data_IF_686802525793
#
_entry.id   IF_686802525793
#
_cell.length_a   1.000
_cell.length_b   1.000
_cell.length_c   1.000
_cell.angle_alpha   90.00
_cell.angle_beta   90.00
_cell.angle_gamma   90.00
#
_symmetry.space_group_name_H-M   'P 1'
#
loop_
_entity.id
_entity.type
_entity.pdbx_description
1 polymer ?
#
# COMPACT_ATOMS: atom_id res chain seq x y z
N UNK A 1 16.35 -0.25 -12.68
CA UNK A 1 15.77 0.70 -11.58
C UNK A 1 16.67 2.41 -11.51
N UNK A 2 15.88 3.08 -12.37
CA UNK A 2 16.64 4.35 -11.96
C UNK A 2 16.30 5.29 -10.43
N UNK A 3 16.99 6.15 -10.64
CA UNK A 3 16.99 6.96 -9.04
C UNK A 3 15.57 7.52 -9.41
N UNK A 4 15.17 7.83 -10.44
CA UNK A 4 13.64 8.40 -10.52
C UNK A 4 12.67 7.41 -9.70
N UNK A 5 12.32 6.19 -9.95
CA UNK A 5 11.52 5.03 -10.17
C UNK A 5 12.10 5.12 -8.19
N UNK A 6 13.23 4.82 -7.65
CA UNK A 6 13.14 5.05 -5.76
C UNK A 6 12.19 6.06 -5.21
N UNK A 7 12.48 7.55 -6.04
CA UNK A 7 12.22 8.55 -5.22
C UNK A 7 10.65 8.00 -5.42
N UNK A 8 9.76 7.61 -6.47
CA UNK A 8 8.28 7.47 -6.27
C UNK A 8 7.85 6.31 -5.83
N UNK A 9 8.88 4.97 -5.86
CA UNK A 9 8.15 4.36 -4.35
C UNK A 9 8.65 4.48 -3.10
N UNK A 10 9.44 5.10 -2.62
CA UNK A 10 9.68 6.18 -1.26
C UNK A 10 8.63 7.09 -0.85
N UNK A 11 7.87 7.67 -1.74
CA UNK A 11 7.23 8.67 -1.75
C UNK A 11 5.18 7.78 -1.63
N UNK A 12 5.26 6.98 -2.35
CA UNK A 12 3.88 6.01 -2.30
C UNK A 12 4.27 5.03 -0.85
N UNK A 13 5.23 4.71 -0.40
CA UNK A 13 5.31 3.51 0.45
C UNK A 13 5.44 4.61 2.03
N UNK A 14 5.60 5.82 2.19
CA UNK A 14 5.64 7.15 3.00
C UNK A 14 4.13 7.09 3.60
N UNK A 15 3.33 7.72 2.25
CA UNK A 15 2.13 8.15 1.77
C UNK A 15 1.44 6.68 2.26
N UNK A 16 1.51 5.95 2.05
CA UNK A 16 0.51 4.40 3.00
C UNK A 16 0.68 4.47 4.06
N UNK A 17 2.39 4.36 4.64
CA UNK A 17 2.20 4.44 6.05
C UNK A 17 1.63 5.37 6.80
N UNK A 18 1.62 6.30 6.33
CA UNK A 18 0.68 7.19 7.08
C UNK A 18 -0.47 7.36 7.07
N UNK A 19 -1.26 6.28 5.85
CA UNK A 19 -2.68 6.11 5.55
C UNK A 19 -2.98 4.94 6.35
N UNK A 20 -1.95 3.81 6.88
CA UNK A 20 -1.94 3.37 7.71
C UNK A 20 -2.49 3.26 9.16
N UNK A 21 -1.37 4.52 9.57
CA UNK A 21 -1.59 4.93 10.88
C UNK A 21 -3.06 5.62 10.94
N UNK A 22 -3.05 6.62 10.45
CA UNK A 22 -4.44 7.15 10.23
C UNK A 22 -5.86 6.53 10.22
N UNK A 23 -5.56 5.36 9.37
CA UNK A 23 -6.58 4.28 9.32
C UNK A 23 -6.54 3.49 11.14
N UNK A 24 -5.31 3.31 11.65
CA UNK A 24 -5.48 2.50 12.84
C UNK A 24 -6.23 3.70 13.88
N UNK A 25 -5.93 4.95 14.06
CA UNK A 25 -6.37 5.75 15.14
C UNK A 25 -7.69 5.99 14.38
N UNK A 26 -8.16 5.93 13.37
CA UNK A 26 -9.81 5.83 13.60
C UNK A 26 -10.30 4.14 13.77
N UNK A 27 -9.57 3.42 13.91
CA UNK A 27 -10.78 1.90 14.39
C UNK A 27 -10.12 2.50 16.09
N UNK A 28 -9.12 2.56 16.24
CA UNK A 28 -8.54 2.87 17.55
C UNK A 28 -10.34 3.95 18.26
N UNK A 29 -10.18 5.16 17.87
CA UNK A 29 -11.29 5.92 18.14
C UNK A 29 -12.89 5.05 18.00
N UNK A 30 -13.00 4.29 16.88
CA UNK A 30 -14.17 3.93 16.95
C UNK A 30 -14.65 2.82 18.19
N UNK A 31 -13.61 2.19 18.01
CA UNK A 31 -14.14 1.09 19.18
C UNK A 31 -14.30 1.43 20.58
N UNK A 32 -13.19 2.65 20.89
CA UNK A 32 -13.42 3.25 22.48
C UNK A 32 -15.11 4.36 22.22
N UNK A 33 -15.48 5.01 21.24
CA UNK A 33 -16.83 5.08 21.51
C UNK A 33 -17.80 3.98 21.55
N UNK A 34 -17.27 2.94 20.92
CA UNK A 34 -18.37 1.75 20.99
C UNK A 34 -18.63 1.23 22.43
N UNK A 35 -17.45 0.81 23.44
CA UNK A 35 -16.96 0.28 24.29
C UNK A 35 -18.08 1.52 25.44
N UNK A 36 -17.56 2.85 25.50
CA UNK A 36 -18.42 3.92 25.92
C UNK A 36 -19.92 3.93 25.89
N UNK A 37 -20.80 3.44 24.30
CA UNK A 37 -21.68 3.99 24.30
C UNK A 37 -22.53 2.17 24.91
N UNK A 38 -22.16 0.94 24.76
CA UNK A 38 -21.69 0.05 25.52
C UNK A 38 -22.35 0.09 26.98
N UNK A 39 -20.90 0.60 28.06
CA UNK A 39 -21.17 1.40 29.22
C UNK A 39 -22.69 1.89 29.38
N UNK A 40 -22.57 3.13 28.76
CA UNK A 40 -23.75 3.72 28.32
C UNK A 40 -25.22 3.21 28.48
N UNK A 41 -25.38 2.42 27.77
CA UNK A 41 -26.38 1.09 27.23
C UNK A 41 -26.85 0.52 28.55
N UNK A 42 -25.84 -0.12 29.14
CA UNK A 42 -25.92 -1.05 30.21
C UNK A 42 -26.23 -0.52 31.52
N UNK A 43 -26.10 0.64 31.74
CA UNK A 43 -26.27 1.82 32.93
C UNK A 43 -27.64 2.18 32.43
N UNK A 44 -28.43 1.77 31.16
CA UNK A 44 -29.77 2.69 30.96
C UNK A 44 -30.53 1.75 31.02
N UNK A 45 -30.27 0.11 31.13
CA UNK A 45 -31.05 -1.25 31.09
C UNK A 45 -31.29 -1.33 29.68
N UNK A 46 -30.71 -0.69 28.61
CA UNK A 46 -30.77 -1.06 27.02
C UNK A 46 -30.12 -2.33 26.52
N UNK A 47 -30.57 -3.12 25.53
CA UNK A 47 -29.84 -4.38 24.64
C UNK A 47 -29.61 -2.94 23.47
N UNK A 48 -28.44 -2.83 23.66
CA UNK A 48 -27.93 -2.57 22.04
C UNK A 48 -27.61 -3.30 21.28
N UNK A 49 -28.83 -2.96 19.99
CA UNK A 49 -28.77 -4.16 18.85
C UNK A 49 -28.03 -2.91 17.96
N UNK A 50 -26.89 -2.72 18.08
CA UNK A 50 -26.32 -1.88 17.14
C UNK A 50 -25.57 -2.82 15.48
N UNK A 51 -26.96 -2.41 14.58
CA UNK A 51 -26.50 -2.33 13.33
C UNK A 51 -24.87 -2.19 13.07
N UNK A 52 -23.91 -3.26 12.82
CA UNK A 52 -22.91 -2.78 12.45
C UNK A 52 -22.94 -2.43 10.67
N UNK A 53 -22.63 -1.30 10.40
CA UNK A 53 -22.38 -1.22 9.52
C UNK A 53 -21.05 -1.75 8.69
N UNK A 54 -20.83 -2.66 7.95
CA UNK A 54 -19.23 -3.73 8.61
C UNK A 54 -18.19 -2.58 7.67
N UNK A 55 -17.30 -3.00 8.08
CA UNK A 55 -16.02 -1.77 7.82
C UNK A 55 -16.25 -2.67 5.98
N UNK A 56 -16.26 -1.32 4.98
CA UNK A 56 -16.14 -1.76 3.69
C UNK A 56 -14.88 -2.42 3.50
N UNK A 57 -15.20 -3.83 2.93
CA UNK A 57 -14.07 -4.87 2.69
C UNK A 57 -13.05 -4.00 2.25
N UNK A 58 -13.36 -3.04 1.21
CA UNK A 58 -12.02 -1.94 0.46
C UNK A 58 -10.85 -1.48 1.33
N UNK A 59 -11.28 -0.87 2.55
CA UNK A 59 -10.71 -0.11 3.19
C UNK A 59 -9.35 -1.20 4.32
N UNK A 60 -10.21 -2.39 4.82
CA UNK A 60 -9.45 -3.41 5.41
C UNK A 60 -8.73 -4.18 4.41
N UNK A 61 -9.10 -4.55 2.97
CA UNK A 61 -8.06 -4.96 2.66
C UNK A 61 -7.22 -4.40 1.99
N UNK A 62 -7.61 -2.60 1.81
CA UNK A 62 -6.03 -2.28 1.81
C UNK A 62 -4.97 -1.71 2.91
N UNK A 63 -5.69 -1.74 4.07
CA UNK A 63 -4.86 -1.66 5.06
C UNK A 63 -4.34 -2.58 5.98
N UNK A 64 -4.28 -3.41 5.96
CA UNK A 64 -4.65 -4.97 6.53
C UNK A 64 -3.61 -4.53 8.05
N UNK A 65 -2.33 -4.00 8.36
CA UNK A 65 -1.45 -3.85 9.07
C UNK A 65 -2.46 -2.81 9.99
N UNK A 66 -3.46 -1.82 9.42
CA UNK A 66 -4.26 -1.18 10.55
C UNK A 66 -4.56 -1.81 11.56
N UNK A 67 -5.30 -2.48 11.44
CA UNK A 67 -6.45 -3.20 13.02
C UNK A 67 -5.20 -3.79 13.90
N UNK A 68 -4.09 -4.38 13.36
CA UNK A 68 -2.81 -4.73 14.71
C UNK A 68 -2.57 -3.53 15.23
N UNK A 69 -2.37 -2.88 14.40
CA UNK A 69 -1.91 -1.33 15.55
C UNK A 69 -2.86 -0.57 15.79
N UNK A 70 -3.95 -0.38 15.73
CA UNK A 70 -5.30 0.21 16.77
C UNK A 70 -5.47 -1.06 17.71
N UNK A 71 -4.91 -1.70 18.06
CA UNK A 71 -5.00 -2.60 19.21
C UNK A 71 -3.81 -2.42 19.80
N UNK A 72 -3.18 -1.65 19.88
CA UNK A 72 -1.88 -1.40 20.43
C UNK A 72 -2.34 -0.05 21.66
N UNK A 73 -1.74 -0.42 22.48
CA UNK A 73 -2.16 0.71 23.52
C UNK A 73 -1.90 1.68 24.15
N UNK A 74 -0.32 2.03 23.47
CA UNK A 74 0.51 2.78 23.12
C UNK A 74 0.12 4.06 22.13
N UNK A 75 -0.03 2.86 20.96
CA UNK A 75 -0.53 3.99 20.09
C UNK A 75 -2.02 4.36 20.16
N UNK A 76 -2.80 3.69 21.05
CA UNK A 76 -4.11 4.01 21.61
C UNK A 76 -3.71 5.76 22.22
N UNK A 77 -2.92 5.20 23.16
CA UNK A 77 -2.86 6.59 23.84
C UNK A 77 -2.29 8.07 22.98
N UNK A 78 -1.63 7.79 22.17
CA UNK A 78 -1.12 8.41 21.24
C UNK A 78 -2.19 9.29 20.46
N UNK A 79 -3.13 8.71 20.54
CA UNK A 79 -4.06 9.22 19.14
C UNK A 79 -6.03 9.08 19.84
N UNK A 80 -5.99 9.63 21.08
CA UNK A 80 -7.08 9.77 21.82
C UNK A 80 -8.49 10.03 20.79
N UNK A 81 -8.30 11.00 20.09
CA UNK A 81 -8.93 11.50 19.23
C UNK A 81 -9.51 11.03 17.85
N UNK A 82 -8.37 10.25 17.78
CA UNK A 82 -8.47 9.34 16.01
C UNK A 82 -7.35 9.85 15.31
N UNK A 83 -7.57 10.11 13.85
CA UNK A 83 -6.29 11.01 12.80
C UNK A 83 -6.11 12.32 13.20
N UNK A 84 -4.97 12.55 12.61
CA UNK A 84 -4.97 14.45 12.66
C UNK A 84 -4.88 14.53 11.43
N UNK A 85 -6.06 15.10 10.64
CA UNK A 85 -6.19 14.69 9.20
C UNK A 85 -5.08 16.51 8.71
N UNK A 86 -5.15 17.40 9.66
CA UNK A 86 -4.63 18.35 9.58
C UNK A 86 -3.03 18.13 9.07
N UNK A 87 -2.28 17.46 10.74
CA UNK A 87 -1.18 16.57 10.10
C UNK A 87 -0.76 15.54 9.44
N UNK A 88 -1.82 14.75 8.73
CA UNK A 88 -1.16 13.89 7.91
C UNK A 88 -1.46 14.37 6.71
N UNK A 89 -2.09 15.86 6.22
CA UNK A 89 -2.22 16.78 4.90
C UNK A 89 -0.91 17.12 4.55
N UNK A 90 -0.42 17.47 5.68
CA UNK A 90 0.83 18.69 5.97
C UNK A 90 2.15 17.60 5.58
N UNK A 91 1.86 15.95 5.98
CA UNK A 91 2.53 15.48 5.76
C UNK A 91 3.11 14.84 4.14
N UNK A 92 1.81 14.38 3.88
CA UNK A 92 1.43 14.46 2.44
C UNK A 92 2.14 15.41 1.52
N UNK A 93 1.37 16.77 2.00
CA UNK A 93 1.73 17.91 1.18
C UNK A 93 3.63 18.29 1.17
N UNK A 94 4.37 17.92 2.27
CA UNK A 94 5.41 17.72 2.48
C UNK A 94 5.99 16.48 0.95
N UNK A 95 5.88 15.69 1.19
CA UNK A 95 5.88 14.53 0.88
C UNK A 95 5.94 14.59 -0.98
N UNK A 96 5.01 15.39 -1.18
CA UNK A 96 5.02 15.91 -2.62
C UNK A 96 5.45 16.77 -2.58
N UNK A 97 5.89 17.84 -2.44
CA UNK A 97 6.86 18.52 -2.54
C UNK A 97 8.30 18.23 -2.64
N UNK A 98 8.82 17.56 -2.19
CA UNK A 98 10.03 16.94 -1.79
C UNK A 98 10.23 15.90 -3.47
N UNK A 99 9.01 15.29 -3.71
CA UNK A 99 9.00 14.18 -4.91
C UNK A 99 8.92 15.46 -6.13
N UNK A 100 8.30 16.54 -5.71
CA UNK A 100 8.33 17.03 -7.40
C UNK A 100 9.88 17.67 -7.60
N UNK A 101 10.39 17.90 -6.02
CA UNK A 101 11.88 18.36 -6.32
C UNK A 101 12.77 17.44 -7.27
N UNK A 102 12.79 16.10 -7.06
CA UNK A 102 13.18 14.83 -6.82
C UNK A 102 12.65 14.95 -8.97
N UNK A 103 11.83 14.87 -9.51
CA UNK A 103 11.20 14.98 -10.21
C UNK A 103 11.78 15.68 -11.27
N UNK A 104 11.91 16.96 -11.00
CA UNK A 104 12.41 18.10 -11.54
C UNK A 104 14.01 18.16 -11.67
N UNK A 105 14.90 17.13 -11.03
CA UNK A 105 16.14 17.05 -11.31
C UNK A 105 16.65 16.63 -12.55
N UNK A 106 15.30 15.63 -13.33
CA UNK A 106 15.86 14.80 -14.17
C UNK A 106 14.74 15.02 -15.67
N UNK A 107 13.47 15.44 -14.94
CA UNK A 107 12.42 15.82 -15.84
C UNK A 107 12.32 17.35 -15.97
N UNK A 108 11.61 17.29 -17.54
CA UNK A 108 11.11 19.29 -17.84
C UNK A 108 10.08 19.31 -16.70
N UNK A 109 9.70 20.36 -16.78
CA UNK A 109 8.11 20.94 -15.91
C UNK A 109 6.91 20.76 -16.44
N UNK A 110 6.75 20.19 -17.92
CA UNK A 110 5.70 19.87 -18.65
C UNK A 110 5.79 18.06 -18.17
N UNK A 111 6.68 17.45 -17.89
CA UNK A 111 6.83 16.11 -18.21
C UNK A 111 6.69 15.88 -16.08
N UNK A 112 7.14 16.74 -15.45
CA UNK A 112 6.51 16.84 -13.89
C UNK A 112 5.28 17.13 -13.92
N UNK A 113 4.56 17.54 -14.24
CA UNK A 113 3.04 18.02 -14.24
C UNK A 113 2.07 16.81 -14.67
N UNK A 114 2.83 15.82 -15.70
CA UNK A 114 2.19 14.58 -16.04
C UNK A 114 2.16 13.79 -14.83
N UNK A 115 3.41 13.22 -14.60
CA UNK A 115 4.23 12.12 -13.52
C UNK A 115 3.94 12.78 -12.37
N UNK A 116 3.17 13.82 -11.56
CA UNK A 116 3.20 14.13 -10.26
C UNK A 116 1.30 14.36 -10.33
N UNK A 117 0.56 14.82 -11.32
CA UNK A 117 -0.92 14.60 -11.67
C UNK A 117 -1.50 13.35 -11.06
N UNK A 118 -0.99 12.27 -11.76
CA UNK A 118 -2.02 11.23 -11.56
C UNK A 118 -1.71 10.34 -9.91
N UNK A 119 -0.41 10.69 -9.49
CA UNK A 119 0.13 10.91 -8.19
C UNK A 119 -0.25 11.58 -6.97
N UNK A 120 -0.97 12.77 -7.18
CA UNK A 120 -1.69 13.41 -6.37
C UNK A 120 -3.22 13.02 -6.13
N UNK A 121 -3.56 12.76 -7.17
CA UNK A 121 -4.75 12.52 -7.27
C UNK A 121 -4.79 11.08 -6.38
N UNK A 122 -4.32 10.00 -6.63
CA UNK A 122 -3.97 9.02 -5.97
C UNK A 122 -3.83 8.91 -4.27
N UNK A 123 -3.10 9.90 -4.10
CA UNK A 123 -3.33 9.94 -2.51
C UNK A 123 -4.46 10.68 -1.93
N UNK A 124 -4.96 11.45 -2.89
CA UNK A 124 -6.14 12.59 -2.21
C UNK A 124 -7.10 11.15 -2.17
N UNK A 125 -6.97 10.03 -3.13
CA UNK A 125 -8.02 8.41 -3.02
C UNK A 125 -7.47 8.07 -1.84
N UNK A 126 -6.10 7.42 -1.95
CA UNK A 126 -5.98 6.87 -0.80
C UNK A 126 -5.86 7.12 0.78
N UNK A 127 -5.88 8.86 1.20
CA UNK A 127 -6.31 8.89 2.03
C UNK A 127 -8.01 9.61 2.03
N UNK A 128 -8.73 9.62 1.18
CA UNK A 128 -10.50 9.91 1.12
C UNK A 128 -10.74 8.29 2.07
N UNK A 129 -9.97 7.07 1.61
CA UNK A 129 -10.16 6.04 2.22
C UNK A 129 -10.62 5.67 3.08
N UNK A 130 -9.45 6.03 4.09
CA UNK A 130 -9.55 6.15 5.51
C UNK A 130 -10.32 7.39 6.08
N UNK A 131 -10.52 8.66 5.25
CA UNK A 131 -11.34 9.63 5.92
C UNK A 131 -12.86 9.21 6.36
N UNK A 132 -13.24 8.43 5.53
CA UNK A 132 -14.72 8.17 4.78
C UNK A 132 -15.64 8.29 6.07
N UNK A 133 -14.94 8.18 7.74
CA UNK A 133 -15.84 8.07 8.53
C UNK A 133 -15.77 8.73 9.40
N UNK A 134 -14.10 9.73 9.42
CA UNK A 134 -13.85 10.66 9.94
C UNK A 134 -14.84 12.05 10.23
N UNK A 135 -14.87 12.74 11.22
CA UNK A 135 -15.37 13.72 11.57
C UNK A 135 -14.48 15.32 10.94
N UNK A 136 -13.48 14.98 11.12
CA UNK A 136 -12.73 15.95 10.08
C UNK A 136 -12.32 15.51 8.62
N UNK A 137 -12.72 17.07 7.77
CA UNK A 137 -12.82 16.60 6.41
C UNK A 137 -11.61 17.17 5.78
N UNK A 138 -11.41 15.78 5.17
CA UNK A 138 -10.27 16.00 4.00
C UNK A 138 -10.33 16.93 3.05
N UNK A 139 -9.50 17.81 2.86
CA UNK A 139 -9.39 18.76 1.80
C UNK A 139 -8.52 18.31 0.38
N UNK A 140 -9.15 18.41 -0.65
CA UNK A 140 -8.26 17.41 -1.55
C UNK A 140 -6.92 18.26 -2.10
N UNK A 141 -5.73 17.75 -2.07
CA UNK A 141 -4.71 18.90 -2.62
C UNK A 141 -4.52 18.92 -4.04
N UNK A 142 -5.19 17.97 -4.86
CA UNK A 142 -5.81 18.36 -6.58
C UNK A 142 -6.34 19.20 -6.22
N UNK A 143 -7.46 19.73 -5.30
CA UNK A 143 -7.90 21.42 -5.18
C UNK A 143 -6.74 22.29 -4.99
N UNK A 144 -5.75 22.18 -4.28
CA UNK A 144 -4.77 23.25 -3.56
C UNK A 144 -3.87 23.28 -5.18
N UNK A 145 -3.61 22.25 -5.80
CA UNK A 145 -2.50 22.26 -6.45
C UNK A 145 -2.47 22.29 -8.00
N UNK A 146 -3.81 21.79 -8.46
CA UNK A 146 -4.08 21.40 -9.89
C UNK A 146 -5.66 22.52 -10.05
N UNK A 147 -6.12 23.05 -9.20
CA UNK A 147 -7.63 23.40 -9.44
C UNK A 147 -8.72 22.38 -9.29
N UNK A 148 -8.51 21.55 -9.44
CA UNK A 148 -9.33 20.05 -9.98
C UNK A 148 -10.44 19.62 -8.65
N UNK A 149 -11.41 19.35 -8.85
CA UNK A 149 -12.59 18.34 -7.58
C UNK A 149 -13.07 17.39 -8.38
N UNK A 150 -12.70 16.93 -9.82
CA UNK A 150 -12.96 15.91 -10.10
C UNK A 150 -11.75 14.79 -10.49
N UNK A 151 -10.75 14.76 -9.81
CA UNK A 151 -9.18 14.28 -10.29
C UNK A 151 -9.66 12.42 -10.91
N UNK A 152 -10.97 12.06 -9.87
CA UNK A 152 -10.90 10.44 -10.74
C UNK A 152 -11.06 10.43 -12.10
N UNK A 153 -11.98 11.58 -12.78
CA UNK A 153 -12.46 11.35 -13.58
C UNK A 153 -11.46 11.66 -14.55
N UNK A 154 -10.40 13.44 -14.21
CA UNK A 154 -9.63 13.63 -15.01
C UNK A 154 -8.34 12.55 -15.35
N UNK A 155 -8.18 11.66 -14.24
CA UNK A 155 -7.26 10.91 -14.46
C UNK A 155 -7.25 10.42 -15.88
N UNK A 156 -8.49 9.19 -15.80
CA UNK A 156 -8.50 8.51 -17.22
C UNK A 156 -8.85 9.79 -18.59
N UNK A 157 -9.68 11.39 -18.05
CA UNK A 157 -9.53 11.59 -19.44
C UNK A 157 -7.94 11.87 -20.18
N UNK A 158 -7.12 12.45 -19.18
CA UNK A 158 -6.02 12.75 -19.34
C UNK A 158 -4.83 11.70 -19.86
N UNK A 159 -4.93 10.30 -19.34
CA UNK A 159 -4.86 9.18 -19.67
C UNK A 159 -4.72 8.97 -21.34
N UNK A 160 -6.02 8.90 -21.57
CA UNK A 160 -6.88 8.78 -23.33
C UNK A 160 -6.20 9.90 -23.87
N UNK A 161 -6.12 11.24 -23.27
CA UNK A 161 -5.15 12.41 -24.39
C UNK A 161 -3.90 11.67 -24.46
N UNK A 162 -2.98 11.05 -23.66
CA UNK A 162 -1.52 11.17 -23.24
C UNK A 162 -1.42 9.60 -24.30
N UNK A 163 -2.42 8.69 -24.35
CA UNK A 163 -2.39 7.31 -25.45
C UNK A 163 -2.52 7.58 -26.58
N UNK A 164 -3.57 8.90 -26.67
CA UNK A 164 -3.50 9.23 -28.31
C UNK A 164 -2.07 10.16 -29.20
N UNK A 165 -1.52 10.59 -28.12
CA UNK A 165 -0.45 11.32 -28.80
C UNK A 165 1.21 9.96 -28.57
N UNK A 166 1.76 10.61 -29.70
CA UNK A 166 2.60 9.51 -29.77
C UNK A 166 4.11 9.97 -29.19
N UNK A 167 4.27 11.35 -29.08
CA UNK A 167 5.43 11.59 -28.32
C UNK A 167 5.34 11.64 -27.21
N UNK A 168 4.40 11.01 -26.18
CA UNK A 168 4.17 10.55 -25.08
C UNK A 168 5.16 10.32 -24.87
N UNK A 169 6.00 10.72 -23.16
CA UNK A 169 7.48 9.82 -22.68
C UNK A 169 6.75 8.77 -22.28
N UNK A 170 7.77 7.48 -22.38
CA UNK A 170 7.25 6.60 -21.51
C UNK A 170 6.79 6.41 -20.19
N UNK A 171 7.76 6.92 -19.21
CA UNK A 171 7.54 7.48 -17.81
C UNK A 171 6.32 7.66 -17.30
N UNK A 172 5.45 8.69 -18.15
CA UNK A 172 4.20 9.23 -17.70
C UNK A 172 2.98 7.67 -18.01
N UNK A 173 2.93 7.22 -18.75
CA UNK A 173 2.42 5.53 -19.13
C UNK A 173 2.80 4.62 -17.75
N UNK A 174 4.06 4.33 -17.61
CA UNK A 174 4.40 4.17 -16.53
C UNK A 174 4.43 4.67 -15.24
N UNK A 175 3.91 5.98 -14.66
CA UNK A 175 3.03 5.89 -13.69
C UNK A 175 1.31 5.72 -13.72
N UNK A 176 0.93 6.18 -14.90
CA UNK A 176 -0.69 5.54 -15.25
C UNK A 176 -0.83 3.98 -14.39
N UNK A 177 0.25 3.48 -15.50
CA UNK A 177 0.13 1.93 -14.91
C UNK A 177 0.42 1.64 -13.31
N UNK A 178 1.88 2.41 -12.88
CA UNK A 178 1.71 1.70 -11.49
C UNK A 178 0.17 2.14 -10.16
N UNK A 179 -0.13 3.65 -10.47
CA UNK A 179 -1.60 3.87 -10.14
C UNK A 179 -2.51 3.53 -10.10
N UNK A 180 -2.76 2.92 -11.17
CA UNK A 180 -3.55 1.73 -11.44
C UNK A 180 -3.34 0.10 -10.92
N UNK A 181 -2.02 -0.02 -10.65
CA UNK A 181 -1.07 -1.20 -10.07
C UNK A 181 -1.51 -1.50 -8.74
N UNK A 182 -0.97 -0.21 -8.04
CA UNK A 182 -1.44 0.31 -6.58
C UNK A 182 -3.05 0.37 -6.26
N UNK A 183 -4.10 0.10 -7.03
CA UNK A 183 -5.33 0.08 -6.86
C UNK A 183 -5.95 1.57 -7.08
N UNK A 184 -5.75 1.96 -7.39
CA UNK A 184 -6.19 3.67 -8.27
C UNK A 184 -7.73 2.91 -8.60
N UNK A 185 -9.13 3.52 -8.08
CA UNK A 185 -10.16 3.01 -8.89
C UNK A 185 -10.32 4.72 -9.71
N UNK A 186 -10.85 5.94 -9.15
CA UNK A 186 -11.08 6.66 -9.77
C UNK A 186 -12.76 6.98 -9.70
N UNK A 187 -13.06 7.31 -10.82
CA UNK A 187 -14.57 7.15 -11.94
C UNK A 187 -14.76 5.82 -11.94
N UNK A 188 -13.95 4.72 -12.26
CA UNK A 188 -14.50 3.15 -12.26
C UNK A 188 -14.09 2.67 -11.09
N UNK A 189 -14.52 2.99 -9.80
CA UNK A 189 -14.89 2.64 -8.59
C UNK A 189 -16.06 1.37 -8.91
N UNK A 190 -15.51 0.33 -8.73
CA UNK A 190 -16.30 -1.02 -8.68
C UNK A 190 -16.29 -1.70 -9.93
N UNK A 191 -15.55 -1.41 -11.07
CA UNK A 191 -15.59 -1.31 -12.38
C UNK A 191 -14.13 -1.50 -12.91
N UNK A 192 -13.76 -3.10 -12.10
CA UNK A 192 -12.36 -3.94 -12.37
C UNK A 192 -11.79 -3.94 -13.72
N UNK A 193 -12.85 -4.57 -14.60
CA UNK A 193 -12.68 -4.65 -16.03
C UNK A 193 -12.28 -3.76 -16.83
N UNK A 194 -12.48 -2.68 -16.46
CA UNK A 194 -12.48 -1.08 -17.28
C UNK A 194 -11.19 -0.80 -16.71
N UNK A 195 -10.97 -1.03 -15.42
CA UNK A 195 -9.20 -0.98 -15.08
C UNK A 195 -8.32 -1.72 -15.79
N UNK A 196 -8.57 -2.85 -15.65
CA UNK A 196 -7.84 -3.65 -15.82
C UNK A 196 -7.45 -3.52 -18.25
N UNK A 197 -8.56 -2.95 -18.56
CA UNK A 197 -8.42 -2.26 -20.12
C UNK A 197 -7.52 -1.67 -20.35
N UNK A 198 -7.66 -0.61 -19.38
CA UNK A 198 -6.72 0.68 -19.19
C UNK A 198 -5.32 0.14 -19.02
N UNK A 199 -5.02 -0.79 -18.32
CA UNK A 199 -3.85 -1.49 -17.98
C UNK A 199 -2.90 -2.33 -18.90
N UNK A 200 -4.13 -2.70 -19.83
CA UNK A 200 -3.60 -3.64 -21.06
C UNK A 200 -2.96 -2.73 -22.08
N UNK A 201 -3.95 -1.24 -22.38
CA UNK A 201 -3.01 -0.51 -23.37
C UNK A 201 -1.81 0.12 -22.62
N UNK A 202 -1.46 0.32 -21.60
CA UNK A 202 -1.08 0.98 -20.92
C UNK A 202 0.50 0.06 -21.08
N UNK A 203 0.37 -1.26 -20.95
CA UNK A 203 1.74 -2.15 -21.03
C UNK A 203 2.02 -2.18 -22.43
N UNK A 204 0.94 -2.07 -23.79
CA UNK A 204 1.54 -1.74 -24.53
C UNK A 204 2.70 -0.52 -25.16
N UNK A 205 2.26 0.46 -24.53
CA UNK A 205 3.12 1.93 -24.27
C UNK A 205 4.24 1.71 -23.63
N UNK A 206 4.17 1.16 -22.55
CA UNK A 206 5.61 0.78 -21.82
C UNK A 206 6.52 0.35 -22.54
N UNK A 207 7.69 0.75 -22.50
CA UNK A 207 9.03 -0.42 -23.13
C UNK A 207 9.54 -1.48 -22.73
N UNK A 208 8.96 -2.79 -23.30
CA UNK A 208 9.77 -3.98 -22.63
C UNK A 208 10.95 -3.56 -22.51
N UNK A 209 11.88 -3.51 -21.59
CA UNK A 209 13.16 -3.70 -21.71
C UNK A 209 13.21 -5.50 -22.26
N UNK A 210 13.68 -5.60 -23.49
CA UNK A 210 14.48 -6.99 -23.74
C UNK A 210 15.23 -7.40 -22.31
N UNK A 211 14.54 -8.48 -21.62
CA UNK A 211 15.46 -9.20 -20.82
C UNK A 211 16.21 -9.59 -21.99
N UNK A 212 18.00 -9.56 -22.41
CA UNK A 212 18.58 -9.82 -22.79
C UNK A 212 18.67 -10.91 -21.84
N UNK A 213 17.95 -11.80 -23.08
CA UNK A 213 18.32 -13.47 -22.58
C UNK A 213 19.80 -13.88 -22.40
N UNK A 214 20.29 -14.36 -20.84
CA UNK A 214 21.73 -13.86 -20.90
C UNK A 214 22.44 -14.30 -21.71
N UNK A 215 23.35 -13.87 -22.15
CA UNK A 215 24.31 -14.08 -23.38
C UNK A 215 24.72 -15.51 -23.05
N UNK A 216 24.08 -16.38 -24.36
CA UNK A 216 24.37 -17.88 -24.60
C UNK A 216 25.80 -18.24 -24.20
N UNK A 217 27.10 -17.33 -24.19
CA UNK A 217 28.29 -17.52 -24.20
C UNK A 217 28.98 -17.01 -22.57
N UNK A 218 27.78 -16.33 -21.56
CA UNK A 218 28.46 -16.74 -20.23
C UNK A 218 28.28 -17.78 -19.79
N UNK A 219 29.01 -18.79 -19.54
CA UNK A 219 28.82 -20.01 -18.67
C UNK A 219 28.33 -19.75 -17.79
N UNK A 220 27.44 -19.86 -17.21
CA UNK A 220 26.66 -19.62 -15.73
C UNK A 220 27.21 -20.70 -15.20
N UNK A 221 28.05 -19.96 -14.32
CA UNK A 221 28.98 -20.67 -13.20
C UNK A 221 28.16 -21.84 -12.36
N UNK A 222 27.77 -23.38 -12.43
CA UNK A 222 26.92 -23.72 -12.27
C UNK A 222 25.90 -23.23 -11.16
N UNK A 223 24.75 -23.24 -10.64
CA UNK A 223 24.16 -22.70 -9.62
C UNK A 223 24.77 -23.76 -8.90
N UNK A 224 26.00 -23.36 -7.59
CA UNK A 224 25.54 -24.88 -7.10
C UNK A 224 24.44 -24.97 -5.84
N UNK A 225 23.17 -25.17 -6.25
CA UNK A 225 22.60 -25.94 -5.47
C UNK A 225 23.24 -26.70 -4.01
N UNK A 226 23.18 -25.80 -3.41
CA UNK A 226 24.26 -26.75 -2.24
C UNK A 226 23.53 -27.60 -1.76
N UNK A 227 24.25 -28.84 -1.90
CA UNK A 227 23.72 -30.07 -1.89
C UNK A 227 23.30 -30.36 -0.62
N UNK A 228 21.91 -30.55 -0.34
CA UNK A 228 21.39 -30.32 0.81
C UNK A 228 22.63 -31.46 1.84
N UNK A 229 22.86 -31.67 3.29
CA UNK A 229 23.54 -32.33 3.48
C UNK A 229 23.07 -33.16 4.52
N UNK A 230 22.75 -34.40 3.80
CA UNK A 230 21.76 -34.76 4.29
C UNK A 230 22.70 -35.86 5.29
N UNK A 231 24.02 -36.49 5.49
CA UNK A 231 25.15 -36.56 6.56
C UNK A 231 24.78 -35.99 7.68
N UNK A 232 24.21 -35.04 7.97
CA UNK A 232 24.29 -34.06 9.12
C UNK A 232 22.84 -34.73 9.79
N UNK A 233 21.88 -34.46 9.29
CA UNK A 233 20.72 -35.55 9.63
C UNK A 233 20.36 -36.57 9.49
N UNK A 234 20.84 -37.65 9.23
CA UNK A 234 21.49 -38.86 9.57
C UNK A 234 22.42 -39.21 10.46
N UNK A 235 23.60 -38.61 11.12
CA UNK A 235 23.98 -38.23 12.02
C UNK A 235 22.82 -37.59 13.15
N UNK A 236 22.33 -36.96 13.22
CA UNK A 236 21.47 -36.16 14.32
C UNK A 236 20.16 -37.25 14.67
N UNK A 237 19.92 -38.07 13.68
CA UNK A 237 19.05 -39.00 13.96
C UNK A 237 19.34 -40.06 14.82
N UNK A 238 20.59 -40.78 14.38
CA UNK A 238 21.19 -41.74 14.65
C UNK A 238 21.51 -41.18 16.27
N UNK A 239 21.80 -40.18 16.50
CA UNK A 239 21.89 -39.65 17.68
C UNK A 239 20.99 -39.60 18.65
N UNK A 240 19.91 -39.61 18.41
CA UNK A 240 18.27 -39.27 19.03
C UNK A 240 18.33 -40.60 19.22
N UNK A 241 18.03 -41.32 18.46
CA UNK A 241 17.90 -43.08 18.44
C UNK A 241 18.68 -43.68 19.24
N UNK A 242 20.00 -43.56 19.07
CA UNK A 242 20.98 -44.10 20.00
C UNK A 242 20.51 -43.76 21.36
N UNK A 243 20.57 -42.24 21.66
CA UNK A 243 20.17 -41.84 22.88
C UNK A 243 18.65 -42.61 23.53
N UNK A 244 17.72 -42.63 23.10
CA UNK A 244 16.35 -43.82 23.16
C UNK A 244 16.90 -44.58 23.83
N UNK A 245 17.56 -45.32 23.02
CA UNK A 245 17.76 -46.74 23.35
C UNK A 245 18.78 -46.84 24.00
N UNK A 246 19.57 -46.11 25.07
CA UNK A 246 20.38 -46.24 26.03
C UNK A 246 19.41 -45.82 27.01
N UNK A 247 18.60 -44.80 26.96
CA UNK A 247 17.69 -45.06 28.37
C UNK A 247 16.68 -45.85 28.42
N UNK A 248 16.47 -46.29 27.00
CA UNK A 248 15.24 -47.81 27.18
C UNK A 248 15.54 -49.24 27.95
N UNK A 249 17.02 -49.16 27.63
CA UNK A 249 18.12 -50.50 27.99
C UNK A 249 17.84 -50.11 29.69
N UNK A 250 18.31 -48.67 30.40
CA UNK A 250 18.21 -48.36 31.52
C UNK A 250 17.62 -48.38 32.40
N UNK A 251 16.35 -47.84 31.64
CA UNK A 251 14.99 -47.93 32.20
C UNK A 251 14.24 -49.42 32.82
N UNK A 252 15.00 -50.44 31.56
CA UNK A 252 14.49 -51.95 31.72
C UNK A 252 15.52 -52.77 32.69
N UNK A 253 16.84 -52.02 32.96
CA UNK A 253 17.69 -52.71 33.97
C UNK A 253 17.64 -52.10 35.66
N UNK A 254 16.73 -50.95 35.66
CA UNK A 254 16.52 -50.62 36.78
C UNK A 254 14.73 -51.02 37.60
#
# INVERSE_FOLDING_TARGET
MTALWFAIEEAFAEVETLCVEARAAELARARKQRDEAAVLALARGRTVAMEEEPPRAEAEARYPGAKALAEDLAFQEAHPDGADFVKLRARVRQRLVWLKGQLSGTLSEHEVHYVLFPIVVHFDEMVRLVSRNATARWEPLQSELYEVSNGGELFYARLEERLRQEETPPIVFEIFYFCLSDGFQGMYQGDARKIAEYKERLSLRIPKVPIEAEDEGAQAAPVELVRFPFHYYAAAIGAIVGLYLVLWLLARSA
#
